data_IF_630151242820
#
_entry.id   IF_630151242820
#
_cell.length_a   1.000
_cell.length_b   1.000
_cell.length_c   1.000
_cell.angle_alpha   90.00
_cell.angle_beta   90.00
_cell.angle_gamma   90.00
#
_symmetry.space_group_name_H-M   'P 1'
#
loop_
_entity.id
_entity.type
_entity.pdbx_description
1 polymer ?
#
# COMPACT_ATOMS: atom_id res chain seq x y z
N UNK A 1 24.55 47.61 -33.61
CA UNK A 1 23.89 48.46 -32.55
C UNK A 1 25.19 48.07 -31.50
N UNK A 2 25.34 49.34 -30.65
CA UNK A 2 25.43 49.21 -29.47
C UNK A 2 24.63 48.98 -28.57
N UNK A 3 24.17 47.28 -27.92
CA UNK A 3 23.40 47.00 -26.92
C UNK A 3 23.94 46.74 -25.48
N UNK A 4 23.59 47.48 -24.70
CA UNK A 4 23.40 47.80 -22.74
C UNK A 4 22.81 46.43 -22.27
N UNK A 5 22.57 45.37 -23.28
CA UNK A 5 22.44 43.85 -22.96
C UNK A 5 20.95 43.94 -21.98
N UNK A 6 20.41 44.65 -22.30
CA UNK A 6 19.12 45.51 -21.58
C UNK A 6 17.98 45.19 -22.22
N UNK A 7 16.60 44.64 -21.82
CA UNK A 7 15.38 44.44 -22.32
C UNK A 7 14.93 45.44 -22.82
N UNK A 8 14.25 46.12 -23.89
CA UNK A 8 13.81 46.48 -24.97
C UNK A 8 13.56 48.18 -23.91
N UNK A 9 12.52 47.81 -22.94
CA UNK A 9 12.03 48.62 -22.12
C UNK A 9 12.85 48.88 -21.22
N UNK A 10 13.78 48.46 -20.92
CA UNK A 10 15.02 49.26 -20.17
C UNK A 10 15.84 50.21 -20.60
N UNK A 11 16.04 49.28 -21.58
CA UNK A 11 16.51 50.33 -23.04
C UNK A 11 16.14 51.62 -23.22
N UNK A 12 14.94 51.80 -23.32
CA UNK A 12 13.90 52.99 -23.61
C UNK A 12 13.92 53.96 -22.50
N UNK A 13 13.44 53.72 -21.39
CA UNK A 13 13.84 53.96 -20.13
C UNK A 13 15.24 54.82 -19.91
N UNK A 14 16.37 53.92 -20.31
CA UNK A 14 17.92 54.03 -19.94
C UNK A 14 17.85 55.80 -21.07
N UNK A 15 17.21 55.08 -22.49
CA UNK A 15 17.37 56.42 -23.22
C UNK A 15 16.60 57.99 -23.31
N UNK A 16 15.57 57.43 -22.24
CA UNK A 16 15.11 58.24 -21.66
C UNK A 16 15.53 59.43 -20.86
N UNK A 17 16.54 58.54 -19.52
CA UNK A 17 17.17 59.55 -19.01
C UNK A 17 18.50 59.95 -19.35
N UNK A 18 19.15 59.47 -20.37
CA UNK A 18 20.13 59.86 -20.97
C UNK A 18 19.82 61.15 -22.05
N UNK A 19 18.47 61.49 -22.23
CA UNK A 19 17.87 62.74 -23.07
C UNK A 19 17.59 64.03 -21.86
N UNK A 20 17.26 63.57 -21.14
CA UNK A 20 16.83 64.04 -19.52
C UNK A 20 18.75 64.63 -19.32
N UNK A 21 19.70 64.42 -18.92
CA UNK A 21 21.07 64.18 -18.58
C UNK A 21 21.51 64.91 -19.51
N UNK A 22 21.21 64.90 -20.91
CA UNK A 22 21.97 65.85 -21.87
C UNK A 22 21.11 67.32 -21.99
N UNK A 23 20.27 67.40 -21.90
CA UNK A 23 19.41 68.36 -21.93
C UNK A 23 19.92 69.35 -20.83
N UNK A 24 20.36 68.43 -19.50
CA UNK A 24 20.85 68.94 -18.51
C UNK A 24 22.37 69.71 -18.30
N UNK A 25 22.90 68.78 -18.91
CA UNK A 25 24.49 69.04 -19.20
C UNK A 25 24.38 70.38 -20.23
N UNK A 26 23.38 70.38 -21.17
CA UNK A 26 23.33 71.88 -22.02
C UNK A 26 23.10 73.16 -21.22
N UNK A 27 22.05 72.87 -20.52
CA UNK A 27 21.74 74.10 -19.66
C UNK A 27 22.78 74.47 -18.83
N UNK A 28 23.56 73.85 -18.28
CA UNK A 28 24.70 74.07 -16.98
C UNK A 28 25.89 74.85 -18.05
N UNK A 29 25.88 73.70 -19.18
CA UNK A 29 27.12 74.85 -20.24
C UNK A 29 26.47 76.00 -20.64
N UNK A 30 25.46 76.47 -20.83
CA UNK A 30 24.72 77.81 -20.80
C UNK A 30 24.97 78.40 -19.69
N UNK A 31 24.66 78.09 -18.56
CA UNK A 31 24.82 79.25 -17.07
C UNK A 31 26.49 79.50 -16.75
N UNK A 32 27.58 78.57 -17.22
CA UNK A 32 28.09 78.56 -16.64
C UNK A 32 29.01 79.94 -17.98
N UNK A 33 28.71 79.83 -19.19
CA UNK A 33 29.04 80.56 -20.26
C UNK A 33 28.14 82.00 -20.18
N UNK A 34 27.33 81.95 -19.28
CA UNK A 34 26.67 83.45 -18.64
C UNK A 34 27.42 84.03 -17.90
N UNK A 35 27.75 83.40 -16.66
CA UNK A 35 28.97 83.82 -15.84
C UNK A 35 29.92 84.39 -16.44
N UNK A 36 30.72 84.15 -17.44
CA UNK A 36 31.47 84.42 -18.18
C UNK A 36 31.29 86.14 -19.09
N UNK A 37 30.15 85.69 -19.64
CA UNK A 37 29.60 87.03 -20.46
C UNK A 37 28.91 88.07 -19.39
N UNK A 38 28.30 87.55 -18.07
CA UNK A 38 28.18 88.69 -17.22
C UNK A 38 29.35 89.89 -16.63
N UNK A 39 31.10 88.70 -16.48
CA UNK A 39 31.57 89.30 -16.42
C UNK A 39 32.27 90.40 -17.51
N UNK A 40 31.80 89.72 -18.48
CA UNK A 40 32.06 90.54 -19.88
C UNK A 40 31.82 91.92 -19.69
N UNK A 41 30.08 92.32 -19.99
CA UNK A 41 29.67 92.41 -19.84
C UNK A 41 29.13 94.06 -18.71
N UNK A 42 29.91 93.14 -17.37
CA UNK A 42 29.77 94.26 -16.44
C UNK A 42 31.20 94.65 -15.54
N UNK A 43 32.05 93.84 -15.97
CA UNK A 43 33.15 94.49 -15.44
C UNK A 43 34.73 94.40 -16.68
N UNK A 44 34.55 94.01 -18.01
CA UNK A 44 35.28 94.24 -18.93
C UNK A 44 34.84 95.39 -19.48
N UNK A 45 34.45 96.74 -19.11
CA UNK A 45 34.05 97.76 -20.02
C UNK A 45 35.38 99.06 -20.60
N UNK A 46 35.65 99.04 -19.74
CA UNK A 46 37.22 99.91 -19.21
C UNK A 46 38.23 99.49 -20.64
N UNK A 47 38.52 100.20 -21.32
CA UNK A 47 40.01 100.11 -22.40
C UNK A 47 41.25 99.73 -21.78
N UNK A 48 41.63 100.23 -20.33
CA UNK A 48 42.72 99.90 -19.80
C UNK A 48 42.28 99.42 -17.97
N UNK A 49 43.54 98.08 -17.97
CA UNK A 49 43.04 97.39 -16.57
C UNK A 49 44.39 97.32 -16.05
N UNK A 50 44.71 97.65 -14.68
CA UNK A 50 46.05 97.18 -13.86
C UNK A 50 46.07 95.55 -13.90
N UNK A 51 47.39 95.12 -13.67
CA UNK A 51 47.06 93.70 -13.32
C UNK A 51 46.46 93.14 -12.51
N UNK A 52 46.26 94.41 -10.98
CA UNK A 52 45.85 93.71 -10.20
C UNK A 52 44.48 93.34 -10.21
N UNK A 53 43.68 94.31 -10.95
CA UNK A 53 42.31 94.51 -11.15
C UNK A 53 41.67 93.30 -11.81
N UNK A 54 42.98 93.01 -12.95
CA UNK A 54 42.47 91.97 -13.86
C UNK A 54 42.75 90.25 -12.98
N UNK A 55 43.87 89.99 -12.42
CA UNK A 55 43.37 89.32 -11.20
C UNK A 55 42.31 89.38 -10.44
N UNK A 56 42.16 90.16 -9.60
CA UNK A 56 40.93 89.85 -8.79
C UNK A 56 39.21 89.79 -9.43
N UNK A 57 39.48 90.24 -10.86
CA UNK A 57 38.26 90.27 -11.59
C UNK A 57 38.02 88.58 -11.94
N UNK A 58 39.35 88.16 -12.00
CA UNK A 58 39.62 86.49 -12.73
C UNK A 58 39.40 85.61 -11.13
N UNK A 59 39.94 85.63 -10.15
CA UNK A 59 39.21 85.39 -8.50
C UNK A 59 38.16 85.28 -8.41
N UNK A 60 37.23 86.67 -8.74
CA UNK A 60 36.49 86.92 -8.45
C UNK A 60 34.94 85.18 -9.36
N UNK A 61 35.46 85.79 -10.81
CA UNK A 61 35.13 84.32 -11.72
C UNK A 61 35.22 83.06 -11.26
N UNK A 62 36.25 83.07 -10.96
CA UNK A 62 36.43 81.53 -10.49
C UNK A 62 35.67 81.08 -8.97
N UNK A 63 35.67 82.01 -8.38
CA UNK A 63 34.40 81.67 -7.62
C UNK A 63 33.47 81.05 -7.28
N UNK A 64 32.86 82.04 -8.49
CA UNK A 64 31.50 81.92 -9.08
C UNK A 64 31.15 80.94 -10.04
N UNK A 65 31.64 80.51 -11.24
CA UNK A 65 32.06 79.30 -11.70
C UNK A 65 32.26 78.26 -10.98
N UNK A 66 33.23 77.90 -10.01
CA UNK A 66 33.73 77.17 -9.05
C UNK A 66 32.12 76.72 -8.15
N UNK A 67 31.79 77.57 -8.05
CA UNK A 67 30.35 77.83 -6.79
C UNK A 67 28.67 76.58 -8.07
N UNK A 68 29.12 77.37 -9.26
CA UNK A 68 28.18 77.26 -9.86
C UNK A 68 28.22 74.97 -10.38
N UNK A 69 29.60 74.64 -10.44
CA UNK A 69 29.79 73.86 -10.62
C UNK A 69 29.80 72.77 -9.88
N UNK A 70 29.96 72.89 -8.90
CA UNK A 70 30.12 72.21 -7.49
C UNK A 70 28.22 71.90 -6.87
N UNK A 71 27.50 73.29 -7.05
CA UNK A 71 26.18 72.94 -6.95
C UNK A 71 25.68 71.80 -7.99
N UNK A 72 25.75 71.71 -9.43
CA UNK A 72 25.47 71.14 -9.75
C UNK A 72 26.28 69.58 -9.87
N UNK A 73 27.04 69.21 -9.67
CA UNK A 73 28.00 67.98 -9.39
C UNK A 73 26.93 67.31 -8.11
N UNK A 74 26.46 68.59 -7.26
CA UNK A 74 25.78 67.59 -6.26
C UNK A 74 24.76 67.54 -6.49
N UNK A 75 24.08 68.21 -7.51
CA UNK A 75 22.62 68.22 -7.76
C UNK A 75 22.33 66.68 -8.76
N UNK A 76 24.06 66.65 -9.57
CA UNK A 76 23.35 65.33 -10.39
C UNK A 76 23.51 64.08 -9.16
N UNK A 77 24.03 63.88 -8.41
CA UNK A 77 24.53 62.70 -7.34
C UNK A 77 22.99 62.80 -7.11
N UNK A 78 22.29 63.89 -6.03
CA UNK A 78 20.74 63.89 -5.79
C UNK A 78 20.19 63.30 -6.67
N UNK A 79 20.12 63.94 -8.04
CA UNK A 79 18.86 63.11 -9.17
C UNK A 79 19.35 61.63 -8.78
N UNK A 80 20.47 61.28 -9.39
CA UNK A 80 20.73 59.62 -9.18
C UNK A 80 20.53 58.66 -8.06
N UNK A 81 20.27 59.44 -7.00
CA UNK A 81 20.14 58.42 -6.10
C UNK A 81 18.75 58.78 -6.02
N UNK A 82 18.14 60.20 -6.52
CA UNK A 82 16.62 59.70 -6.35
C UNK A 82 15.63 58.73 -7.66
N UNK A 83 16.57 58.57 -8.63
CA UNK A 83 16.68 58.05 -9.68
C UNK A 83 16.77 56.12 -9.07
N UNK A 84 17.93 56.19 -8.36
CA UNK A 84 18.00 54.71 -7.18
C UNK A 84 16.73 54.41 -6.41
N UNK A 85 16.14 55.52 -5.84
CA UNK A 85 15.04 55.40 -4.98
C UNK A 85 13.72 54.97 -5.98
N UNK A 86 13.80 55.60 -7.10
CA UNK A 86 12.40 55.02 -7.59
C UNK A 86 12.75 53.44 -7.97
N UNK A 87 13.96 52.82 -8.86
CA UNK A 87 13.82 51.91 -9.00
C UNK A 87 14.17 50.51 -8.08
N UNK A 88 14.61 51.13 -6.91
CA UNK A 88 14.30 50.48 -5.73
C UNK A 88 12.76 49.77 -5.05
N UNK A 89 12.01 50.84 -4.94
CA UNK A 89 10.73 50.79 -4.62
C UNK A 89 9.69 50.14 -5.01
N UNK A 90 10.10 49.78 -7.08
CA UNK A 90 9.60 48.98 -7.95
C UNK A 90 10.09 48.26 -7.22
N UNK A 91 11.25 47.54 -7.26
CA UNK A 91 12.36 45.95 -6.78
C UNK A 91 11.35 45.46 -5.96
N UNK A 92 11.16 46.50 -4.43
CA UNK A 92 10.57 46.05 -3.54
C UNK A 92 8.81 45.52 -3.84
N UNK A 93 8.16 46.44 -4.31
CA UNK A 93 6.99 45.83 -4.43
C UNK A 93 6.94 44.77 -4.72
N UNK A 94 7.75 44.12 -5.71
CA UNK A 94 8.00 42.51 -6.25
C UNK A 94 9.02 41.58 -5.48
N UNK A 95 9.18 42.41 -4.35
CA UNK A 95 10.25 41.39 -2.87
C UNK A 95 11.50 41.30 -3.58
N UNK A 96 12.10 42.11 -4.52
CA UNK A 96 13.70 41.57 -5.84
C UNK A 96 14.30 42.36 -4.47
N UNK A 97 15.81 41.80 -3.82
CA UNK A 97 16.49 42.33 -3.52
C UNK A 97 17.55 42.38 -4.71
N UNK A 98 17.95 43.99 -5.31
CA UNK A 98 19.08 44.51 -6.18
C UNK A 98 20.35 44.67 -5.38
N UNK A 99 21.28 44.18 -6.33
CA UNK A 99 22.95 44.51 -6.30
C UNK A 99 23.54 45.12 -7.00
N UNK A 100 24.06 46.01 -6.61
CA UNK A 100 25.07 46.81 -7.87
C UNK A 100 26.13 46.92 -7.31
N UNK A 101 27.32 46.25 -8.02
CA UNK A 101 28.87 46.75 -7.96
C UNK A 101 29.56 47.83 -8.28
N UNK A 102 29.59 48.67 -7.49
CA UNK A 102 30.45 50.02 -7.23
C UNK A 102 31.74 49.85 -7.93
N UNK A 103 32.30 48.52 -8.01
CA UNK A 103 33.39 48.56 -8.59
C UNK A 103 33.72 48.78 -10.43
N UNK A 104 32.38 48.17 -10.83
CA UNK A 104 32.10 48.61 -12.03
C UNK A 104 32.00 50.13 -12.90
N UNK A 105 31.38 51.07 -11.56
CA UNK A 105 30.89 52.28 -12.63
C UNK A 105 32.39 53.08 -12.34
N UNK A 106 33.67 53.02 -12.04
CA UNK A 106 34.51 53.41 -12.68
C UNK A 106 35.38 52.28 -13.64
N UNK A 107 34.86 51.76 -14.44
CA UNK A 107 35.49 50.70 -15.66
C UNK A 107 35.12 51.58 -17.02
N UNK A 108 36.38 52.21 -17.44
CA UNK A 108 36.55 52.91 -18.31
C UNK A 108 36.16 52.32 -19.28
N UNK A 109 36.21 51.03 -19.63
CA UNK A 109 35.62 50.11 -21.16
C UNK A 109 34.06 50.61 -20.68
N UNK A 110 33.82 50.14 -19.74
CA UNK A 110 32.17 50.49 -19.20
C UNK A 110 31.52 51.44 -19.89
N UNK A 111 31.88 52.65 -19.08
CA UNK A 111 31.99 54.20 -19.24
C UNK A 111 32.22 54.02 -20.97
N UNK A 112 33.13 54.02 -21.45
CA UNK A 112 33.64 54.12 -22.99
C UNK A 112 32.31 53.61 -24.31
N UNK A 113 31.95 52.33 -23.61
CA UNK A 113 30.86 51.72 -24.19
C UNK A 113 29.42 52.10 -24.02
N UNK A 114 29.41 53.08 -23.16
CA UNK A 114 28.29 53.77 -22.60
C UNK A 114 27.93 54.89 -23.39
N UNK A 115 29.12 55.69 -23.76
CA UNK A 115 29.32 56.94 -24.30
C UNK A 115 29.33 56.76 -25.97
N UNK A 116 29.71 55.58 -25.75
CA UNK A 116 29.58 55.06 -27.83
C UNK A 116 28.01 54.63 -28.06
N UNK A 117 27.60 54.42 -26.99
CA UNK A 117 25.86 54.34 -27.01
C UNK A 117 25.08 55.44 -26.87
N UNK A 118 25.38 56.42 -26.22
CA UNK A 118 24.81 57.53 -26.38
C UNK A 118 25.01 58.09 -27.48
N UNK A 119 26.44 58.06 -28.24
CA UNK A 119 26.52 58.57 -29.46
C UNK A 119 25.66 58.33 -30.69
N UNK A 120 25.65 56.71 -30.87
CA UNK A 120 24.82 56.25 -31.55
C UNK A 120 23.59 56.48 -31.62
N UNK A 121 23.15 56.81 -30.26
CA UNK A 121 21.17 56.92 -30.33
C UNK A 121 21.12 58.08 -31.06
N UNK A 122 22.17 59.44 -30.74
CA UNK A 122 22.12 60.77 -30.86
C UNK A 122 22.29 61.26 -32.05
N UNK A 123 23.21 59.96 -32.76
CA UNK A 123 23.81 60.70 -34.31
C UNK A 123 22.86 60.22 -35.21
N UNK A 124 22.37 58.84 -34.90
CA UNK A 124 20.95 58.34 -35.81
C UNK A 124 19.79 59.08 -35.69
N UNK A 125 19.44 59.81 -34.32
CA UNK A 125 18.07 60.34 -34.35
C UNK A 125 17.66 61.08 -35.26
N UNK A 126 18.84 62.09 -35.58
CA UNK A 126 18.79 63.49 -36.83
C UNK A 126 17.77 62.32 -38.24
N UNK A 127 17.62 61.41 -38.12
CA UNK A 127 17.02 61.03 -39.71
C UNK A 127 15.36 60.40 -39.30
N UNK A 128 15.03 60.74 -37.77
CA UNK A 128 13.88 60.37 -37.71
C UNK A 128 12.68 60.94 -36.80
N UNK A 129 12.09 61.74 -37.43
CA UNK A 129 11.17 62.90 -37.37
C UNK A 129 10.47 62.73 -35.48
N UNK A 130 10.08 63.88 -35.11
CA UNK A 130 9.31 64.02 -34.26
C UNK A 130 8.31 63.13 -33.24
N UNK A 131 8.62 62.92 -31.81
CA UNK A 131 7.35 63.17 -31.12
C UNK A 131 7.17 64.12 -30.46
N UNK A 132 6.34 65.31 -30.23
CA UNK A 132 6.18 66.09 -29.11
C UNK A 132 4.66 65.32 -28.59
N UNK A 133 4.78 65.76 -27.08
CA UNK A 133 3.26 65.54 -26.47
C UNK A 133 3.59 63.87 -26.62
N UNK A 134 2.98 63.11 -25.78
CA UNK A 134 2.48 62.62 -24.57
C UNK A 134 2.98 62.09 -23.44
N UNK A 135 3.54 62.69 -22.08
CA UNK A 135 3.83 61.32 -20.98
C UNK A 135 2.97 60.39 -20.85
N UNK A 136 3.72 59.25 -21.47
CA UNK A 136 3.55 58.02 -20.69
C UNK A 136 3.26 58.17 -19.00
N UNK A 137 2.15 58.85 -18.42
CA UNK A 137 2.33 58.68 -17.34
C UNK A 137 1.96 57.14 -16.83
N UNK A 138 3.13 56.68 -16.07
CA UNK A 138 3.28 55.09 -16.11
C UNK A 138 2.06 54.43 -16.13
N UNK A 139 2.41 54.08 -17.17
CA UNK A 139 1.52 52.63 -17.50
C UNK A 139 2.54 51.21 -17.53
N UNK A 140 1.64 50.68 -16.22
CA UNK A 140 2.43 49.39 -15.63
C UNK A 140 3.16 48.31 -17.11
N UNK A 141 4.46 48.49 -17.19
CA UNK A 141 4.97 47.41 -18.15
C UNK A 141 3.86 45.90 -17.76
N UNK A 142 2.90 46.19 -18.42
CA UNK A 142 2.05 44.74 -18.72
C UNK A 142 1.24 44.78 -17.52
N UNK A 143 -0.06 44.91 -17.77
CA UNK A 143 -1.00 44.37 -16.64
C UNK A 143 -1.01 42.90 -17.43
N UNK A 144 -0.80 42.50 -18.14
CA UNK A 144 -0.17 41.23 -18.54
C UNK A 144 1.04 40.27 -18.60
N UNK A 145 1.92 41.40 -17.47
CA UNK A 145 3.37 40.42 -17.27
C UNK A 145 3.33 39.23 -16.52
N UNK A 146 3.29 39.68 -15.24
CA UNK A 146 2.55 38.99 -14.22
C UNK A 146 0.98 38.02 -13.77
N UNK A 147 0.21 38.89 -14.73
CA UNK A 147 -1.23 38.34 -15.05
C UNK A 147 -0.92 37.77 -16.20
N UNK A 148 -0.11 37.40 -17.09
CA UNK A 148 0.00 36.12 -17.96
C UNK A 148 0.87 35.62 -17.32
N UNK A 149 2.08 35.75 -17.06
CA UNK A 149 2.76 34.70 -16.12
C UNK A 149 1.74 33.64 -14.48
N UNK A 150 0.99 35.02 -14.27
CA UNK A 150 -0.08 34.07 -13.37
C UNK A 150 -1.31 33.53 -14.31
N UNK A 151 -1.75 34.03 -15.04
CA UNK A 151 -2.83 33.17 -15.92
C UNK A 151 -2.07 32.36 -16.93
N UNK A 152 -0.92 32.07 -17.26
CA UNK A 152 -0.10 30.67 -17.68
C UNK A 152 0.47 29.86 -16.53
N UNK A 153 0.57 30.36 -14.85
CA UNK A 153 0.26 28.61 -13.67
C UNK A 153 -0.25 28.69 -13.55
N UNK A 154 -1.74 29.61 -13.59
CA UNK A 154 -3.19 29.22 -13.87
C UNK A 154 -3.65 28.56 -14.13
N UNK A 155 -3.04 28.78 -15.85
CA UNK A 155 -3.90 27.40 -17.14
C UNK A 155 -2.89 26.20 -16.63
N UNK A 156 -1.60 26.53 -16.61
CA UNK A 156 -1.37 25.40 -16.34
C UNK A 156 -1.49 24.81 -15.13
N UNK A 157 -1.34 25.32 -13.58
CA UNK A 157 -2.16 24.18 -12.78
C UNK A 157 -3.91 24.11 -12.85
N UNK A 158 -4.54 24.95 -13.49
CA UNK A 158 -5.89 24.29 -14.28
C UNK A 158 -5.82 23.01 -15.01
N UNK A 159 -5.11 22.85 -16.00
CA UNK A 159 -4.78 21.69 -16.73
C UNK A 159 -4.27 20.52 -15.58
N UNK A 160 -3.46 20.70 -14.72
CA UNK A 160 -2.61 20.11 -14.02
C UNK A 160 -4.08 19.33 -12.81
N UNK A 161 -4.64 20.52 -12.50
CA UNK A 161 -5.98 19.77 -11.87
C UNK A 161 -7.10 19.15 -13.03
N UNK A 162 -7.10 19.57 -14.53
CA UNK A 162 -8.18 19.02 -14.88
C UNK A 162 -7.47 17.27 -14.91
N UNK A 163 -6.18 17.06 -15.12
CA UNK A 163 -5.53 15.72 -15.43
C UNK A 163 -5.78 15.00 -14.05
N UNK A 164 -5.32 15.78 -12.79
CA UNK A 164 -5.81 14.92 -11.40
C UNK A 164 -6.97 14.83 -11.43
N UNK A 165 -8.05 15.38 -11.67
CA UNK A 165 -9.68 15.21 -11.66
C UNK A 165 -9.85 13.81 -12.52
N UNK A 166 -9.34 14.08 -13.90
CA UNK A 166 -9.35 13.13 -14.72
C UNK A 166 -8.76 11.80 -14.44
N UNK A 167 -7.85 11.72 -13.75
CA UNK A 167 -7.14 10.35 -12.54
C UNK A 167 -7.79 10.07 -11.94
N UNK A 168 -8.55 10.81 -11.07
CA UNK A 168 -9.36 10.49 -9.74
C UNK A 168 -10.48 10.04 -10.04
N UNK A 169 -11.18 10.77 -11.43
CA UNK A 169 -12.54 9.60 -11.76
C UNK A 169 -11.93 8.30 -12.21
N UNK A 170 -11.02 8.25 -12.95
CA UNK A 170 -10.73 6.88 -13.31
C UNK A 170 -10.47 6.09 -12.37
N UNK A 171 -9.37 6.49 -11.29
CA UNK A 171 -9.35 5.36 -10.02
C UNK A 171 -10.95 5.64 -9.33
N UNK A 172 -11.54 6.63 -9.23
CA UNK A 172 -12.95 6.20 -8.54
C UNK A 172 -13.76 4.91 -9.64
N UNK A 173 -13.79 4.91 -10.71
CA UNK A 173 -14.52 4.31 -11.54
C UNK A 173 -13.46 2.95 -11.71
N UNK A 174 -12.85 2.55 -11.09
CA UNK A 174 -12.14 1.46 -11.19
C UNK A 174 -11.84 0.95 -9.82
N UNK A 175 -12.00 1.41 -8.68
CA UNK A 175 -12.55 1.28 -7.15
C UNK A 175 -13.94 0.84 -7.05
N UNK A 176 -15.08 1.56 -7.98
CA UNK A 176 -16.28 1.10 -7.83
C UNK A 176 -16.61 0.22 -8.22
N UNK A 177 -15.92 -0.50 -9.52
CA UNK A 177 -15.97 -1.84 -10.44
C UNK A 177 -15.31 -2.79 -9.34
N UNK A 178 -14.44 -2.44 -8.71
CA UNK A 178 -13.93 -3.46 -8.01
C UNK A 178 -14.94 -3.54 -7.16
N UNK A 179 -14.51 -2.97 -6.47
CA UNK A 179 -16.11 -2.92 -5.12
C UNK A 179 -17.36 -3.87 -5.68
N UNK A 180 -17.79 -3.62 -6.59
CA UNK A 180 -18.72 -4.38 -7.94
C UNK A 180 -18.38 -5.45 -8.04
N UNK A 181 -17.51 -5.93 -7.98
CA UNK A 181 -16.20 -7.16 -9.04
C UNK A 181 -16.43 -8.45 -7.56
N UNK A 182 -15.99 -7.50 -6.19
CA UNK A 182 -15.78 -8.18 -5.04
C UNK A 182 -16.81 -8.31 -4.12
N UNK A 183 -18.22 -7.77 -4.45
CA UNK A 183 -19.94 -8.13 -3.95
C UNK A 183 -19.82 -8.90 -4.76
N UNK A 184 -19.85 -9.48 -6.35
CA UNK A 184 -20.77 -10.51 -6.96
C UNK A 184 -19.59 -11.69 -6.50
N UNK A 185 -18.51 -11.38 -6.32
CA UNK A 185 -17.44 -12.62 -5.81
C UNK A 185 -17.94 -12.98 -4.31
N UNK A 186 -18.17 -12.44 -3.49
CA UNK A 186 -18.81 -12.42 -1.76
C UNK A 186 -19.85 -13.11 -2.05
N UNK A 187 -20.77 -12.68 -3.21
CA UNK A 187 -22.41 -13.67 -3.64
C UNK A 187 -21.91 -14.82 -3.77
N UNK A 188 -21.24 -15.11 -4.99
CA UNK A 188 -20.85 -15.86 -5.36
C UNK A 188 -20.13 -17.26 -4.47
N UNK A 189 -19.48 -16.73 -3.50
CA UNK A 189 -18.79 -17.60 -2.74
C UNK A 189 -19.23 -17.75 -1.39
N UNK A 190 -20.63 -17.17 -1.10
CA UNK A 190 -21.33 -17.71 0.23
C UNK A 190 -22.68 -18.37 -0.89
N UNK A 191 -22.59 -18.35 -1.82
CA UNK A 191 -23.76 -19.55 -2.65
C UNK A 191 -23.03 -20.78 -2.86
N UNK A 192 -21.81 -20.58 -3.38
CA UNK A 192 -20.72 -21.88 -3.23
C UNK A 192 -20.60 -22.67 -1.80
N UNK A 193 -20.72 -21.78 -0.83
CA UNK A 193 -20.74 -22.09 0.59
C UNK A 193 -21.65 -23.13 0.98
N UNK A 194 -23.06 -22.25 0.59
CA UNK A 194 -24.12 -22.59 0.85
C UNK A 194 -24.85 -24.20 0.38
N UNK A 195 -24.43 -24.69 -1.28
CA UNK A 195 -24.21 -25.70 -1.80
C UNK A 195 -23.37 -26.81 -1.35
N UNK A 196 -22.88 -26.10 -1.02
CA UNK A 196 -21.01 -27.16 0.10
C UNK A 196 -21.84 -27.36 1.45
N UNK A 197 -22.33 -26.55 1.50
CA UNK A 197 -22.98 -26.70 3.15
C UNK A 197 -24.05 -27.97 2.91
N UNK A 198 -25.24 -27.42 2.08
CA UNK A 198 -25.90 -28.27 1.64
C UNK A 198 -25.42 -30.17 0.84
N UNK A 199 -24.79 -29.76 -0.30
CA UNK A 199 -24.33 -31.12 -0.16
C UNK A 199 -23.71 -32.14 0.94
N UNK A 200 -22.53 -31.46 1.84
CA UNK A 200 -22.15 -31.78 2.87
C UNK A 200 -23.42 -32.70 3.71
N UNK A 201 -24.47 -32.08 4.17
CA UNK A 201 -25.25 -32.45 5.21
C UNK A 201 -26.48 -33.23 4.64
N UNK A 202 -26.09 -33.45 3.36
CA UNK A 202 -26.71 -34.09 2.30
C UNK A 202 -26.05 -35.22 2.40
N UNK A 203 -24.78 -35.57 2.21
CA UNK A 203 -23.75 -36.37 1.87
C UNK A 203 -23.47 -37.36 3.62
N UNK A 204 -23.36 -36.42 4.47
CA UNK A 204 -23.53 -37.19 5.67
C UNK A 204 -24.91 -37.70 5.89
N UNK A 205 -26.22 -37.32 5.42
CA UNK A 205 -27.33 -37.67 5.68
C UNK A 205 -27.47 -39.19 4.85
N UNK A 206 -26.86 -39.08 3.99
CA UNK A 206 -26.90 -40.45 2.60
C UNK A 206 -26.31 -41.65 3.69
N UNK A 207 -24.76 -40.56 4.26
CA UNK A 207 -24.00 -41.51 4.93
C UNK A 207 -24.32 -42.41 6.06
N UNK A 208 -24.64 -41.46 7.09
CA UNK A 208 -26.07 -41.76 8.19
C UNK A 208 -26.88 -42.68 8.13
N UNK A 209 -27.86 -42.56 6.79
CA UNK A 209 -28.66 -43.73 6.38
C UNK A 209 -28.38 -45.11 5.72
N UNK A 210 -26.54 -45.02 4.77
CA UNK A 210 -26.37 -46.39 4.43
C UNK A 210 -25.83 -47.21 5.89
N UNK A 211 -25.34 -46.11 6.47
CA UNK A 211 -24.54 -46.53 8.42
C UNK A 211 -26.24 -47.10 8.79
N UNK A 212 -26.87 -46.73 9.25
CA UNK A 212 -28.45 -47.23 9.64
C UNK A 212 -28.68 -48.49 8.68
N UNK A 213 -28.40 -48.94 8.13
CA UNK A 213 -29.41 -49.72 6.71
C UNK A 213 -27.95 -50.77 7.05
N UNK A 214 -26.70 -50.79 7.31
CA UNK A 214 -25.90 -51.69 7.53
C UNK A 214 -25.82 -52.25 8.83
N UNK A 215 -26.21 -51.00 9.65
CA UNK A 215 -26.42 -51.44 11.55
C UNK A 215 -27.77 -52.57 11.35
N UNK A 216 -28.67 -51.76 11.11
CA UNK A 216 -30.11 -52.82 10.54
C UNK A 216 -29.57 -54.29 10.26
N UNK A 217 -28.85 -54.27 9.11
CA UNK A 217 -28.39 -55.30 8.47
C UNK A 217 -27.72 -56.46 9.60
N UNK A 218 -27.18 -55.62 10.17
CA UNK A 218 -26.11 -56.89 11.16
C UNK A 218 -26.92 -56.97 12.26
N UNK A 219 -27.43 -56.23 12.67
CA UNK A 219 -28.87 -56.61 14.06
C UNK A 219 -30.10 -57.61 13.18
N UNK A 220 -30.07 -57.91 11.98
CA UNK A 220 -31.44 -58.62 11.40
C UNK A 220 -30.54 -59.91 11.54
N UNK A 221 -29.43 -59.57 11.23
CA UNK A 221 -28.37 -61.16 10.74
C UNK A 221 -27.96 -61.17 12.33
N UNK A 222 -27.10 -60.63 13.34
CA UNK A 222 -27.37 -61.05 14.57
C UNK A 222 -28.50 -61.67 15.10
N UNK A 223 -29.43 -61.16 15.22
CA UNK A 223 -30.97 -61.85 15.76
C UNK A 223 -30.98 -62.75 14.72
N UNK A 224 -30.94 -63.50 13.90
CA UNK A 224 -31.13 -64.84 12.91
C UNK A 224 -30.28 -65.37 13.18
N UNK A 225 -28.67 -65.13 13.89
CA UNK A 225 -27.59 -66.28 14.30
C UNK A 225 -27.91 -66.56 15.82
N UNK A 226 -28.61 -66.14 16.39
CA UNK A 226 -28.81 -65.98 17.76
C UNK A 226 -30.06 -66.33 17.83
N UNK A 227 -31.14 -66.90 17.04
CA UNK A 227 -32.37 -67.51 16.87
C UNK A 227 -31.63 -69.02 15.91
N UNK A 228 -30.64 -69.29 15.37
CA UNK A 228 -30.26 -70.48 15.22
C UNK A 228 -29.67 -71.06 16.05
N UNK A 229 -28.74 -70.55 16.76
CA UNK A 229 -27.77 -70.70 17.72
C UNK A 229 -28.58 -71.76 18.82
N UNK A 230 -29.51 -70.70 19.19
CA UNK A 230 -30.40 -71.02 19.95
C UNK A 230 -31.81 -72.33 19.89
N UNK A 231 -32.05 -72.39 18.64
CA UNK A 231 -32.93 -73.37 17.88
C UNK A 231 -31.69 -74.89 17.69
N UNK A 232 -30.42 -74.31 17.66
CA UNK A 232 -29.64 -75.48 17.91
C UNK A 232 -29.58 -76.20 18.82
N UNK A 233 -29.38 -75.25 20.02
CA UNK A 233 -28.77 -75.23 21.40
C UNK A 233 -30.18 -76.49 22.06
N UNK A 234 -31.64 -76.11 21.86
CA UNK A 234 -32.53 -76.65 21.72
C UNK A 234 -32.83 -78.62 21.37
N UNK A 235 -32.41 -78.18 19.94
CA UNK A 235 -32.35 -79.48 19.36
C UNK A 235 -31.17 -80.81 20.02
N UNK A 236 -29.93 -80.12 20.20
CA UNK A 236 -29.15 -80.48 20.86
C UNK A 236 -29.64 -81.57 22.36
N UNK A 237 -30.36 -80.40 23.32
CA UNK A 237 -31.18 -80.93 24.26
C UNK A 237 -31.75 -82.16 24.19
N UNK A 238 -33.30 -81.83 22.84
CA UNK A 238 -34.17 -82.85 23.20
C UNK A 238 -33.29 -84.20 22.32
N UNK A 239 -32.46 -84.00 21.54
CA UNK A 239 -31.24 -85.47 21.30
C UNK A 239 -30.66 -86.42 22.28
N UNK A 240 -30.05 -85.05 22.84
CA UNK A 240 -29.48 -85.63 24.13
C UNK A 240 -30.12 -86.12 25.62
N UNK A 241 -31.75 -85.75 25.43
CA UNK A 241 -32.92 -86.29 26.24
C UNK A 241 -33.01 -87.23 25.54
N UNK A 242 -33.55 -87.65 24.25
CA UNK A 242 -33.60 -88.95 23.43
C UNK A 242 -32.47 -90.11 23.50
N UNK A 243 -31.88 -89.36 23.65
CA UNK A 243 -30.56 -90.50 23.67
C UNK A 243 -30.03 -90.86 25.35
N UNK A 244 -30.53 -90.09 26.06
CA UNK A 244 -30.78 -90.42 27.39
C UNK A 244 -31.54 -91.48 27.94
N UNK A 245 -32.65 -91.31 27.10
CA UNK A 245 -34.10 -92.41 27.25
C UNK A 245 -33.55 -93.89 26.79
N UNK A 246 -32.78 -94.25 25.41
CA UNK A 246 -32.26 -94.72 24.82
C UNK A 246 -31.56 -95.71 25.87
N UNK A 247 -30.80 -94.71 25.98
CA UNK A 247 -29.62 -95.40 26.67
C UNK A 247 -29.98 -96.28 28.17
N UNK A 248 -31.16 -95.56 29.23
CA UNK A 248 -31.77 -96.14 30.22
C UNK A 248 -32.70 -97.68 29.52
N UNK A 249 -33.24 -97.61 28.28
CA UNK A 249 -33.79 -98.20 27.78
C UNK A 249 -33.15 -99.92 27.48
N UNK A 250 -31.90 -99.62 27.19
CA UNK A 250 -30.94 -100.74 26.53
C UNK A 250 -30.28 -101.83 28.00
N UNK A 251 -30.07 -100.30 29.07
CA UNK A 251 -29.44 -100.50 30.54
C UNK A 251 -30.34 -101.44 31.21
N UNK A 252 -32.32 -101.16 30.90
CA UNK A 252 -33.03 -102.13 31.40
C UNK A 252 -33.37 -103.48 30.75
N UNK A 253 -32.73 -103.60 29.00
CA UNK A 253 -32.81 -104.43 28.58
C UNK A 253 -31.97 -105.29 28.64
N UNK A 254 -30.60 -105.13 28.85
CA UNK A 254 -29.75 -105.61 29.40
C UNK A 254 -29.55 -105.92 30.58
N UNK A 255 -30.04 -105.54 31.78
CA UNK A 255 -30.49 -106.01 33.34
C UNK A 255 -31.31 -107.02 33.04
N UNK A 256 -32.61 -107.17 32.10
CA UNK A 256 -33.38 -108.44 32.05
C UNK A 256 -32.88 -109.40 31.43
N UNK A 257 -31.43 -109.24 30.47
CA UNK A 257 -30.89 -110.18 29.55
C UNK A 257 -30.39 -111.07 30.60
N UNK A 258 -29.11 -109.93 31.47
CA UNK A 258 -28.42 -110.86 32.34
C UNK A 258 -29.40 -111.82 33.15
N UNK A 259 -30.61 -111.17 33.60
CA UNK A 259 -31.18 -111.91 34.63
C UNK A 259 -32.11 -113.49 34.42
N UNK A 260 -32.41 -113.16 32.68
CA UNK A 260 -32.46 -114.50 31.76
C UNK A 260 -31.17 -115.26 31.45
N UNK A 261 -29.99 -114.60 31.43
CA UNK A 261 -28.85 -115.43 30.92
C UNK A 261 -28.25 -116.84 32.58
N UNK A 262 -28.82 -115.64 33.66
CA UNK A 262 -28.74 -116.22 35.04
C UNK A 262 -29.10 -117.47 35.26
N UNK A 263 -30.71 -117.32 34.86
CA UNK A 263 -31.73 -118.13 34.69
C UNK A 263 -31.40 -119.59 34.26
N UNK A 264 -30.73 -118.95 33.00
CA UNK A 264 -30.39 -120.02 31.67
C UNK A 264 -29.09 -120.65 32.05
N UNK A 265 -28.00 -120.10 32.72
CA UNK A 265 -27.05 -120.86 33.53
C UNK A 265 -27.36 -121.85 34.25
N UNK A 266 -28.32 -121.27 35.38
CA UNK A 266 -28.89 -122.41 36.52
C UNK A 266 -29.42 -123.62 35.90
N UNK A 267 -30.31 -123.19 34.68
CA UNK A 267 -30.97 -124.56 34.15
C UNK A 267 -29.84 -125.40 33.07
N UNK A 268 -28.60 -125.15 33.01
CA UNK A 268 -27.97 -125.82 32.21
C UNK A 268 -27.31 -127.07 32.78
N UNK A 269 -27.66 -128.08 31.73
CA UNK A 269 -27.17 -129.48 31.97
C UNK A 269 -25.71 -129.72 33.05
N UNK A 270 -24.66 -129.21 32.70
CA UNK A 270 -23.80 -128.69 33.38
C UNK A 270 -23.33 -128.49 34.52
N UNK A 271 -24.68 -127.03 34.95
CA UNK A 271 -24.60 -126.99 36.19
C UNK A 271 -25.45 -127.39 37.06
N UNK A 272 -26.71 -128.31 36.73
CA UNK A 272 -27.53 -129.39 37.15
C UNK A 272 -26.72 -130.60 37.50
N UNK A 273 -25.88 -131.03 36.65
CA UNK A 273 -24.73 -131.69 36.96
C UNK A 273 -23.88 -131.91 38.20
N UNK A 274 -23.37 -130.81 37.58
CA UNK A 274 -22.58 -130.05 38.86
C UNK A 274 -23.15 -129.74 40.80
N UNK A 275 -24.30 -129.29 40.47
CA UNK A 275 -25.47 -128.81 41.70
C UNK A 275 -25.71 -130.67 42.53
N UNK A 276 -25.77 -131.52 41.70
CA UNK A 276 -26.46 -133.17 41.81
C UNK A 276 -25.18 -134.18 42.08
N UNK A 277 -23.46 -133.40 41.62
CA UNK A 277 -22.84 -134.04 42.04
C UNK A 277 -22.56 -133.76 43.73
N UNK A 278 -22.45 -132.41 43.44
CA UNK A 278 -22.05 -131.51 45.00
C UNK A 278 -23.16 -132.25 46.13
N UNK A 279 -24.48 -132.03 45.80
CA UNK A 279 -25.67 -132.62 46.80
C UNK A 279 -25.02 -134.37 47.21
N UNK A 280 -24.98 -135.05 46.18
CA UNK A 280 -24.47 -136.20 46.51
C UNK A 280 -23.02 -136.94 47.07
N UNK A 281 -21.91 -136.02 46.63
CA UNK A 281 -20.87 -135.85 47.41
C UNK A 281 -20.95 -135.59 49.01
N UNK A 282 -21.68 -134.06 49.31
CA UNK A 282 -22.33 -133.98 50.73
C UNK A 282 -23.12 -134.88 51.80
N UNK A 283 -23.77 -135.73 50.56
CA UNK A 283 -24.68 -136.28 51.16
C UNK A 283 -23.97 -138.00 51.74
N UNK A 284 -22.79 -138.57 50.71
CA UNK A 284 -21.99 -138.91 50.74
C UNK A 284 -21.42 -138.68 51.92
N UNK A 285 -20.47 -137.10 52.51
CA UNK A 285 -19.55 -136.67 53.56
C UNK A 285 -20.77 -137.13 54.75
N UNK A 286 -22.35 -136.79 54.13
CA UNK A 286 -22.98 -137.25 55.73
C UNK A 286 -22.72 -138.67 56.09
N UNK A 287 -23.05 -139.55 54.93
CA UNK A 287 -22.83 -140.78 55.38
C UNK A 287 -21.90 -141.52 55.81
N UNK A 288 -20.56 -140.81 55.30
CA UNK A 288 -19.31 -141.12 55.48
C UNK A 288 -19.18 -140.91 57.71
N UNK A 289 -19.62 -139.50 57.49
CA UNK A 289 -19.64 -139.16 58.82
C UNK A 289 -20.71 -139.80 60.12
N UNK A 290 -21.79 -140.07 59.18
CA UNK A 290 -22.74 -141.06 60.05
C UNK A 290 -22.12 -142.51 60.22
N UNK A 291 -21.25 -143.10 59.42
CA UNK A 291 -20.43 -144.71 59.51
C UNK A 291 -19.30 -144.22 60.24
N UNK A 292 -18.67 -143.42 60.11
CA UNK A 292 -17.55 -142.83 61.23
C UNK A 292 -18.03 -142.89 62.55
N UNK A 293 -19.02 -142.51 62.79
CA UNK A 293 -19.97 -142.15 64.37
C UNK A 293 -20.40 -143.37 64.80
N UNK A 294 -20.37 -144.62 64.05
CA UNK A 294 -19.99 -145.85 64.55
C UNK A 294 -18.48 -146.38 64.99
N UNK A 295 -17.65 -145.93 64.98
CA UNK A 295 -16.47 -146.91 65.00
C UNK A 295 -16.14 -145.15 65.90
N UNK A 296 -16.59 -144.33 66.08
CA UNK A 296 -15.54 -143.14 67.29
C UNK A 296 -16.72 -142.74 67.77
N UNK A 297 -16.57 -143.07 69.37
CA UNK A 297 -17.48 -142.05 70.27
C UNK A 297 -17.16 -140.82 70.37
N UNK A 298 -17.98 -139.90 70.51
CA UNK A 298 -17.79 -138.64 70.28
C UNK A 298 -16.56 -137.88 70.67
N UNK A 299 -15.87 -136.78 70.16
CA UNK A 299 -15.54 -135.25 70.42
C UNK A 299 -16.65 -134.17 69.58
#
# INVERSE_FOLDING_TARGET
>A
MAELGLNEHHQTEVVSYMRFARSKRALRLKTVNSCFQELKESRLVDETFTMDEVSEMLDGLQVVVHSEVESELINTAHTNVLLLRQLFSQAEKWYLKLQTDISELENRALLEQVAEFEKAEFTSSNMKGNPETHKPRLAPLNEGGSLELLNKEIARLLEENEKLRARLRTIESQATSALDEKSKLEKALKDVQKIQGDQKANFKAQEINELEKTVLALKTEFEKSLHDSNVNKKCLEENLVSSKHDLLRVQEQLSLAEKELDRKFQQTAAYRNMKDMLTKKNDQIKELRKKLSKYEPEN
#
